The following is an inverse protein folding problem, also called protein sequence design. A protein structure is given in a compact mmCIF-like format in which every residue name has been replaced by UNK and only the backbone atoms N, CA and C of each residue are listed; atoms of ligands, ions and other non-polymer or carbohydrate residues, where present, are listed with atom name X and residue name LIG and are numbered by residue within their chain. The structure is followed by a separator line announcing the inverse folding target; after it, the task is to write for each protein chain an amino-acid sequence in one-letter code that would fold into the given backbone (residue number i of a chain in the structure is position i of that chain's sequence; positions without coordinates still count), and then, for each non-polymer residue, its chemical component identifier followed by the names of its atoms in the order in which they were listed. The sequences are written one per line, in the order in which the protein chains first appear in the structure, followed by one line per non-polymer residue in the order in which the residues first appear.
data_IF_309640255172
#
_entry.id   IF_309640255172
#
_cell.length_a   1.000
_cell.length_b   1.000
_cell.length_c   1.000
_cell.angle_alpha   90.00
_cell.angle_beta   90.00
_cell.angle_gamma   90.00
#
_symmetry.space_group_name_H-M   'P 1'
#
loop_
_entity.id
_entity.type
_entity.pdbx_description
1 polymer ?
#
# COMPACT_ATOMS: atom_id res chain seq x y z
N UNK A 1 -4.25 10.81 3.19
CA UNK A 1 -4.49 12.11 3.29
C UNK A 1 -4.22 12.80 1.75
N UNK A 2 -5.19 13.55 1.24
CA UNK A 2 -4.84 14.24 0.32
C UNK A 2 -4.65 15.84 0.20
N UNK A 3 -3.85 16.52 -0.13
CA UNK A 3 -4.03 17.97 -0.36
C UNK A 3 -3.34 18.63 -1.03
N UNK A 4 -4.08 19.99 -1.60
CA UNK A 4 -3.15 20.31 -2.64
C UNK A 4 -3.28 21.84 -2.38
N UNK A 5 -2.27 22.54 -2.71
CA UNK A 5 -1.46 24.12 -2.57
C UNK A 5 -1.51 24.57 -4.08
N UNK A 6 -2.39 25.81 -4.43
CA UNK A 6 -2.19 26.71 -5.64
C UNK A 6 -1.54 27.59 -5.38
N UNK A 7 -0.03 27.65 -5.61
CA UNK A 7 0.90 28.44 -5.91
C UNK A 7 0.36 30.18 -6.64
N UNK A 8 0.16 29.57 -8.02
CA UNK A 8 -0.91 30.65 -8.89
C UNK A 8 -1.53 30.24 -9.27
N UNK A 9 -2.39 30.84 -10.49
CA UNK A 9 -3.46 30.29 -11.38
C UNK A 9 -3.43 28.79 -12.26
N UNK A 10 -1.94 28.96 -12.46
CA UNK A 10 -0.69 27.67 -13.45
C UNK A 10 -0.48 27.04 -12.48
N UNK A 11 0.20 27.08 -11.37
CA UNK A 11 1.03 25.78 -10.15
C UNK A 11 0.50 25.20 -8.76
N UNK A 12 0.58 24.36 -9.06
CA UNK A 12 -0.09 23.50 -7.82
C UNK A 12 0.56 22.25 -6.98
N UNK A 13 1.04 22.27 -6.24
CA UNK A 13 1.72 21.51 -5.04
C UNK A 13 0.22 20.02 -4.86
N UNK A 14 0.99 19.12 -4.62
CA UNK A 14 -0.06 18.51 -4.51
C UNK A 14 0.52 17.55 -3.01
N UNK A 15 0.12 16.94 -2.04
CA UNK A 15 0.74 15.90 -1.22
C UNK A 15 -0.77 14.75 -1.13
N UNK A 16 0.17 13.49 -1.60
CA UNK A 16 -0.75 12.15 -1.10
C UNK A 16 -0.39 11.37 -0.26
N UNK A 17 -0.71 10.95 0.27
CA UNK A 17 -0.73 9.97 1.81
C UNK A 17 -1.88 9.32 1.60
N UNK A 18 -1.15 7.49 1.45
CA UNK A 18 -1.65 6.56 1.06
C UNK A 18 -1.63 5.72 2.55
N UNK A 19 -2.15 5.17 3.31
CA UNK A 19 -1.73 3.94 4.51
C UNK A 19 -2.82 2.76 3.98
N UNK A 20 -2.47 1.24 3.24
CA UNK A 20 -2.94 0.43 3.00
C UNK A 20 -2.36 -0.69 3.89
N UNK A 21 -3.27 -0.96 4.72
CA UNK A 21 -3.04 -2.39 5.58
C UNK A 21 -3.90 -3.76 5.04
N UNK A 22 -2.65 -4.58 4.38
CA UNK A 22 -3.28 -6.04 3.79
C UNK A 22 -3.55 -6.88 5.05
N UNK A 23 -4.54 -7.29 5.62
CA UNK A 23 -4.59 -8.07 5.90
C UNK A 23 -4.81 -10.00 5.87
N UNK A 24 -4.21 -10.67 5.20
CA UNK A 24 -4.38 -11.92 4.59
C UNK A 24 -4.06 -12.74 5.58
N UNK A 25 -5.54 -13.41 6.01
CA UNK A 25 -5.74 -14.62 6.82
C UNK A 25 -5.80 -15.77 5.84
N UNK A 26 -4.53 -16.43 5.46
CA UNK A 26 -4.08 -17.35 3.87
C UNK A 26 -4.01 -19.04 5.49
N UNK A 27 -4.76 -19.49 4.82
CA UNK A 27 -4.47 -21.13 5.24
C UNK A 27 -2.92 -21.53 4.07
N UNK A 28 -2.13 -21.22 4.31
CA UNK A 28 -1.01 -21.74 3.54
C UNK A 28 -0.75 -23.21 3.99
N UNK A 29 -0.78 -23.72 2.87
CA UNK A 29 -0.48 -25.60 2.76
C UNK A 29 0.79 -25.59 2.56
N UNK A 30 1.96 -26.17 2.80
CA UNK A 30 3.58 -26.00 3.07
C UNK A 30 3.65 -27.72 2.58
N UNK A 31 4.04 -27.43 1.34
CA UNK A 31 4.19 -29.08 0.31
C UNK A 31 5.57 -29.16 1.13
N UNK A 32 6.34 -30.26 2.46
CA UNK A 32 7.15 -30.52 2.62
C UNK A 32 7.23 -32.13 2.69
N UNK A 33 8.48 -32.93 1.65
CA UNK A 33 9.16 -33.91 1.68
C UNK A 33 8.19 -34.95 1.51
N UNK A 34 7.41 -34.45 -0.08
CA UNK A 34 6.82 -35.37 -1.07
C UNK A 34 5.01 -35.27 0.12
N UNK A 35 4.53 -35.13 1.26
CA UNK A 35 3.84 -34.67 1.77
C UNK A 35 2.97 -33.44 1.90
N UNK A 36 1.81 -33.23 1.81
CA UNK A 36 0.57 -31.76 2.53
C UNK A 36 1.01 -31.96 3.81
N UNK A 37 2.14 -31.21 4.47
CA UNK A 37 2.11 -31.06 6.05
C UNK A 37 0.79 -29.91 6.23
N UNK A 38 0.33 -30.03 7.48
CA UNK A 38 -0.62 -29.91 7.97
C UNK A 38 -0.98 -27.86 7.97
N UNK A 39 -2.44 -27.31 7.91
CA UNK A 39 -2.08 -25.76 7.23
C UNK A 39 -1.87 -25.38 8.37
N UNK A 40 -0.51 -24.22 8.11
CA UNK A 40 -0.03 -23.45 9.14
C UNK A 40 -0.92 -22.03 8.79
N UNK A 41 -1.82 -21.73 9.96
CA UNK A 41 -2.33 -20.59 9.82
C UNK A 41 -1.58 -19.85 9.73
N UNK A 42 -0.79 -18.73 8.91
CA UNK A 42 -0.05 -17.95 8.50
C UNK A 42 -1.12 -16.31 8.41
N UNK A 43 -0.99 -15.78 9.40
CA UNK A 43 -1.67 -14.25 9.73
C UNK A 43 0.00 -13.53 9.14
N UNK A 44 -0.52 -13.06 7.42
CA UNK A 44 0.36 -12.42 6.62
C UNK A 44 0.21 -10.89 6.84
N UNK A 45 0.65 -10.09 7.95
CA UNK A 45 0.05 -8.69 7.93
C UNK A 45 1.09 -7.54 6.97
N UNK A 46 0.92 -7.35 6.30
CA UNK A 46 2.02 -6.33 5.30
C UNK A 46 1.31 -5.13 5.57
N UNK A 47 2.08 -3.93 6.50
CA UNK A 47 1.03 -2.67 6.20
C UNK A 47 2.39 -1.60 5.39
N UNK A 48 1.81 -1.36 4.81
CA UNK A 48 2.32 -0.27 3.29
C UNK A 48 1.68 1.48 3.54
N UNK A 49 3.01 2.05 3.65
CA UNK A 49 2.82 3.36 3.33
C UNK A 49 3.29 4.53 2.52
N UNK A 50 2.44 4.79 1.46
CA UNK A 50 3.00 5.73 0.50
C UNK A 50 2.45 6.77 1.34
N UNK A 51 3.67 7.57 0.24
CA UNK A 51 3.65 9.16 0.37
C UNK A 51 4.47 9.55 -0.92
N UNK A 52 3.12 10.35 -1.75
CA UNK A 52 3.99 11.33 -3.01
C UNK A 52 3.43 12.30 -2.50
N UNK A 53 4.81 13.31 -2.73
CA UNK A 53 4.69 14.91 -3.26
C UNK A 53 5.24 15.06 -4.50
N UNK A 54 4.21 15.89 -5.43
CA UNK A 54 3.78 16.27 -6.77
C UNK A 54 3.66 17.73 -6.99
N UNK A 55 4.25 18.32 -7.81
CA UNK A 55 4.07 19.86 -8.51
C UNK A 55 3.56 19.29 -9.99
N UNK A 56 2.52 20.36 -10.24
CA UNK A 56 2.16 20.18 -11.75
C UNK A 56 1.79 21.70 -12.04
N UNK A 57 2.12 21.74 -13.74
CA UNK A 57 1.36 23.11 -14.30
C UNK A 57 -0.34 22.83 -15.02
N UNK A 58 -1.09 23.94 -14.83
CA UNK A 58 -2.27 23.59 -15.68
C UNK A 58 -2.06 25.05 -16.72
N UNK A 59 -2.48 24.40 -17.80
CA UNK A 59 -2.63 25.19 -19.08
C UNK A 59 -3.97 25.86 -19.30
#
# INVERSE_FOLDING_TARGET
LKGRCNVSRSWFFALQLDYTYINTDGRQKQYTDGAWSATIDQEITSEQLFGALSAGYAF
#
